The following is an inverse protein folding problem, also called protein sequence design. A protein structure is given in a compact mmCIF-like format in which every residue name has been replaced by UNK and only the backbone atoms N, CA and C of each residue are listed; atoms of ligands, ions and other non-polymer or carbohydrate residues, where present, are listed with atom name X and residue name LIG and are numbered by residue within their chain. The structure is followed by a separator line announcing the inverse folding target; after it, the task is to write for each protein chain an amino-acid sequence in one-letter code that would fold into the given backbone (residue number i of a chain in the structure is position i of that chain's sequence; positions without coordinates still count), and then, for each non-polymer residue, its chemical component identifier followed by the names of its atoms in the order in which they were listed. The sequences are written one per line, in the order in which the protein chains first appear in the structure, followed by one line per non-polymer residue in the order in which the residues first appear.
data_IF_164002132438
#
_entry.id   IF_164002132438
#
_cell.length_a   1.000
_cell.length_b   1.000
_cell.length_c   1.000
_cell.angle_alpha   90.00
_cell.angle_beta   90.00
_cell.angle_gamma   90.00
#
_symmetry.space_group_name_H-M   'P 1'
#
loop_
_entity.id
_entity.type
_entity.pdbx_description
1 polymer ?
#
# COMPACT_ATOMS: atom_id res chain seq x y z
N UNK A 1 -1.84 -22.66 3.24
CA UNK A 1 -1.83 -22.93 1.69
C UNK A 1 -2.13 -22.01 1.00
N UNK A 2 -3.57 -21.33 1.07
CA UNK A 2 -4.09 -20.72 -0.07
C UNK A 2 -3.22 -19.31 0.39
N UNK A 3 -3.56 -18.76 1.50
CA UNK A 3 -2.24 -17.31 2.00
C UNK A 3 -0.86 -17.54 1.68
N UNK A 4 0.06 -18.77 2.08
CA UNK A 4 1.35 -18.61 1.68
C UNK A 4 1.61 -18.53 0.13
N UNK A 5 0.80 -19.23 -0.56
CA UNK A 5 1.30 -19.71 -2.13
C UNK A 5 0.42 -17.74 -2.92
N UNK A 6 0.06 -17.21 -2.12
CA UNK A 6 0.00 -15.79 -2.24
C UNK A 6 1.18 -14.75 -1.86
N UNK A 7 1.86 -15.26 -1.15
CA UNK A 7 3.14 -14.71 -0.73
C UNK A 7 3.93 -14.20 -2.08
N UNK A 8 4.77 -12.76 -1.90
CA UNK A 8 5.45 -12.14 -3.02
C UNK A 8 6.94 -11.99 -2.45
N UNK A 9 5.90 -11.19 -1.05
CA UNK A 9 7.14 -10.32 -0.41
C UNK A 9 6.55 -9.72 0.74
N UNK A 10 7.34 -9.28 1.95
CA UNK A 10 7.38 -8.85 3.27
C UNK A 10 7.03 -7.14 2.89
N UNK A 11 5.86 -6.02 2.42
CA UNK A 11 5.77 -4.76 2.10
C UNK A 11 6.84 -4.23 3.08
N UNK A 12 6.77 -4.78 4.77
CA UNK A 12 7.74 -3.81 5.44
C UNK A 12 9.03 -3.83 5.45
N UNK A 13 9.46 -4.93 4.99
CA UNK A 13 11.08 -5.50 4.51
C UNK A 13 11.49 -4.71 3.22
N UNK A 14 9.95 -4.83 2.36
CA UNK A 14 10.58 -3.60 1.35
C UNK A 14 10.87 -2.62 1.86
N UNK A 15 9.72 -2.00 2.42
CA UNK A 15 9.92 -0.24 2.99
C UNK A 15 11.32 -0.02 3.30
N UNK A 16 11.86 -0.85 4.66
CA UNK A 16 13.17 -1.14 5.43
C UNK A 16 14.51 -1.48 4.35
N UNK A 17 14.25 -1.97 3.12
CA UNK A 17 15.24 -2.02 2.33
C UNK A 17 15.58 -0.72 1.17
N UNK A 18 14.24 0.09 1.26
CA UNK A 18 14.23 1.32 0.30
C UNK A 18 14.81 2.25 1.55
N UNK A 19 14.80 2.47 2.24
CA UNK A 19 15.12 3.59 3.23
C UNK A 19 16.59 2.59 3.43
N UNK A 20 17.26 1.61 3.38
CA UNK A 20 18.45 1.40 3.54
C UNK A 20 19.17 1.60 2.00
N UNK A 21 18.60 1.61 0.76
CA UNK A 21 19.23 1.83 -0.66
C UNK A 21 18.80 3.08 -1.02
N UNK A 22 18.32 4.15 -0.29
CA UNK A 22 18.34 5.56 -0.79
C UNK A 22 18.70 6.08 0.66
N UNK A 23 19.33 6.06 1.77
CA UNK A 23 19.34 6.72 3.06
C UNK A 23 18.09 7.10 3.67
N UNK A 24 18.49 7.79 5.00
CA UNK A 24 17.22 8.41 5.54
C UNK A 24 16.34 9.23 5.24
N UNK A 25 15.31 9.01 5.48
CA UNK A 25 14.59 10.82 5.09
C UNK A 25 15.44 12.15 5.80
N UNK A 26 15.80 12.82 4.62
CA UNK A 26 15.76 14.24 5.55
C UNK A 26 14.57 14.98 6.18
N UNK A 27 14.82 14.91 7.21
CA UNK A 27 13.63 15.95 8.28
C UNK A 27 13.09 17.24 7.12
N UNK A 28 11.91 17.16 7.55
CA UNK A 28 10.36 18.24 6.78
C UNK A 28 10.48 17.77 5.26
N UNK A 29 11.33 17.16 4.49
CA UNK A 29 11.18 17.18 2.94
C UNK A 29 9.84 16.46 2.74
N UNK A 30 9.03 15.68 3.14
CA UNK A 30 8.01 15.02 2.67
C UNK A 30 6.56 16.07 3.64
N UNK A 31 6.73 16.87 4.79
CA UNK A 31 6.04 17.44 5.15
C UNK A 31 4.90 17.90 4.81
N UNK A 32 5.16 18.81 3.69
CA UNK A 32 4.68 19.61 2.81
C UNK A 32 2.77 19.01 2.39
N UNK A 33 3.21 17.73 2.42
CA UNK A 33 2.17 17.15 2.18
C UNK A 33 0.68 16.40 2.94
N UNK A 34 1.37 16.61 3.92
CA UNK A 34 0.24 16.07 4.90
C UNK A 34 -0.79 17.59 5.46
N UNK A 35 0.21 18.50 5.10
CA UNK A 35 -0.19 20.30 4.72
C UNK A 35 -1.56 20.25 3.43
N UNK A 36 -0.82 19.46 2.50
CA UNK A 36 -2.31 19.89 1.13
C UNK A 36 -3.15 19.34 1.33
N UNK A 37 -4.18 20.58 0.75
CA UNK A 37 -5.68 20.58 0.93
C UNK A 37 -5.86 19.49 0.49
N UNK A 38 -5.45 19.01 -0.96
CA UNK A 38 -5.93 17.86 -1.79
C UNK A 38 -5.55 16.46 -1.19
N UNK A 39 -4.30 16.34 -0.58
CA UNK A 39 -4.23 15.14 0.85
C UNK A 39 -5.48 14.68 1.97
N UNK A 40 -5.63 16.24 2.13
CA UNK A 40 -6.70 16.21 3.65
C UNK A 40 -8.00 15.73 3.25
N UNK A 41 -7.98 16.40 1.81
CA UNK A 41 -9.90 16.17 1.44
C UNK A 41 -9.90 14.83 0.61
N UNK A 42 -8.72 14.06 0.40
CA UNK A 42 -8.66 12.85 0.10
C UNK A 42 -8.60 11.76 1.39
N UNK A 43 -7.92 12.09 2.46
CA UNK A 43 -7.87 11.11 3.69
C UNK A 43 -9.16 11.49 4.25
N UNK A 44 -9.94 13.06 4.72
CA UNK A 44 -11.03 12.77 5.48
C UNK A 44 -12.31 12.63 4.70
N UNK A 45 -12.60 12.40 3.35
CA UNK A 45 -13.42 12.42 2.37
C UNK A 45 -14.10 10.79 2.79
N UNK A 46 -13.49 10.09 4.01
CA UNK A 46 -14.37 8.92 4.39
C UNK A 46 -15.32 9.22 5.54
N UNK A 47 -15.47 10.20 5.78
CA UNK A 47 -16.42 9.94 7.40
C UNK A 47 -17.99 10.95 6.90
N UNK A 48 -18.57 11.48 6.03
CA UNK A 48 -19.36 11.70 5.58
C UNK A 48 -20.18 10.87 4.17
N UNK A 49 -20.90 10.39 4.98
CA UNK A 49 -21.78 9.27 4.13
C UNK A 49 -22.79 9.68 2.72
N UNK A 50 -22.16 10.29 2.30
CA UNK A 50 -22.51 10.69 0.60
C UNK A 50 -22.15 9.54 -0.35
N UNK A 51 -23.35 8.72 -0.64
CA UNK A 51 -23.44 7.45 -1.44
C UNK A 51 -22.45 7.94 -3.33
N UNK A 52 -22.06 8.66 -3.52
CA UNK A 52 -21.47 8.74 -4.28
C UNK A 52 -19.86 7.61 -4.53
N UNK A 53 -19.83 7.13 -5.88
CA UNK A 53 -18.89 5.82 -5.71
C UNK A 53 -17.64 6.61 -6.60
N UNK A 54 -17.58 7.98 -5.40
CA UNK A 54 -15.88 8.60 -6.05
C UNK A 54 -15.04 7.65 -5.80
N UNK A 55 -14.14 7.23 -6.94
CA UNK A 55 -12.64 6.59 -6.26
C UNK A 55 -11.78 7.54 -5.63
N UNK A 56 -11.44 7.89 -4.36
CA UNK A 56 -10.66 8.07 -3.77
C UNK A 56 -9.34 8.20 -4.48
N UNK A 57 -8.71 8.66 -5.71
CA UNK A 57 -7.64 8.36 -6.09
C UNK A 57 -6.80 9.85 -5.90
N UNK A 58 -5.65 9.52 -5.42
CA UNK A 58 -4.69 10.91 -5.19
C UNK A 58 -3.20 9.83 -5.67
N UNK A 59 -3.06 10.94 -6.82
CA UNK A 59 -2.24 10.54 -7.67
C UNK A 59 -0.93 12.08 -7.04
N UNK A 60 0.19 11.21 -6.88
CA UNK A 60 1.81 12.13 -6.74
C UNK A 60 2.41 11.65 -7.83
N UNK A 61 2.78 12.85 -8.73
CA UNK A 61 3.88 12.78 -9.51
C UNK A 61 4.81 13.64 -9.68
N UNK A 62 6.25 13.24 -9.53
CA UNK A 62 7.28 14.26 -8.95
C UNK A 62 8.36 14.60 -10.51
N UNK A 63 9.15 15.30 -10.33
CA UNK A 63 9.90 15.07 -11.58
C UNK A 63 10.85 14.23 -11.31
N UNK A 64 12.19 13.78 -12.64
CA UNK A 64 13.05 12.84 -12.48
C UNK A 64 14.53 13.65 -11.36
N UNK A 65 15.17 12.29 -11.09
CA UNK A 65 16.24 12.61 -11.00
C UNK A 65 16.95 12.48 -9.34
N UNK A 66 15.91 12.40 -8.30
CA UNK A 66 16.45 12.52 -7.17
C UNK A 66 16.29 11.64 -6.03
N UNK A 67 15.67 10.82 -5.95
CA UNK A 67 14.66 9.69 -5.27
C UNK A 67 13.33 10.35 -4.46
N UNK A 68 13.00 11.65 -4.77
CA UNK A 68 11.92 12.41 -4.00
C UNK A 68 10.63 11.20 -4.07
N UNK A 69 10.52 10.41 -5.03
CA UNK A 69 9.27 9.49 -5.82
C UNK A 69 9.62 8.68 -4.59
N UNK A 70 10.54 7.54 -3.89
CA UNK A 70 10.50 6.61 -3.09
C UNK A 70 10.38 7.30 -1.44
N UNK A 71 11.00 7.90 -1.05
CA UNK A 71 11.37 8.99 0.09
C UNK A 71 9.61 9.30 0.48
N UNK A 72 9.08 9.96 -0.47
CA UNK A 72 7.45 10.40 -0.17
C UNK A 72 6.79 9.01 -0.29
N UNK A 73 6.90 7.82 -0.81
CA UNK A 73 6.03 6.97 -0.73
C UNK A 73 6.08 5.83 0.99
N UNK A 74 7.82 6.28 1.52
CA UNK A 74 7.81 5.78 2.44
C UNK A 74 7.22 6.44 3.72
N UNK A 75 7.16 7.59 3.40
CA UNK A 75 6.65 8.90 4.37
C UNK A 75 5.40 8.78 4.68
N UNK A 76 4.39 8.40 3.19
CA UNK A 76 2.89 8.22 3.18
C UNK A 76 3.12 6.72 4.01
N UNK A 77 3.40 5.91 3.45
CA UNK A 77 2.94 4.41 4.41
C UNK A 77 3.04 4.76 5.74
N UNK A 78 4.09 5.57 6.33
CA UNK A 78 4.39 6.17 8.00
C UNK A 78 3.30 6.66 8.08
N UNK A 79 3.05 7.82 7.94
CA UNK A 79 1.95 8.46 8.18
C UNK A 79 0.36 8.14 7.78
N UNK A 80 0.23 7.06 6.94
CA UNK A 80 -0.77 6.26 6.80
C UNK A 80 -1.13 5.54 7.96
N UNK A 81 0.34 4.73 8.29
CA UNK A 81 0.07 3.74 9.17
C UNK A 81 -0.22 4.10 10.82
N UNK A 82 0.17 5.56 10.97
CA UNK A 82 -0.15 5.92 12.24
C UNK A 82 -1.00 6.36 12.34
N UNK A 83 -2.19 6.73 11.19
CA UNK A 83 -3.75 7.71 10.94
C UNK A 83 -4.80 6.66 11.12
N UNK A 84 -4.62 4.94 10.36
CA UNK A 84 -5.30 3.72 10.29
C UNK A 84 -5.07 3.37 11.65
N UNK A 85 -4.02 3.55 12.89
CA UNK A 85 -4.04 2.86 13.92
C UNK A 85 -4.85 3.51 14.72
N UNK A 86 -5.36 4.33 14.97
CA UNK A 86 -6.35 4.91 15.83
C UNK A 86 -7.72 4.69 15.15
N UNK A 87 -7.90 4.30 13.92
CA UNK A 87 -9.45 3.82 13.72
C UNK A 87 -9.61 2.52 13.60
N UNK A 88 -10.85 1.95 14.00
CA UNK A 88 -11.49 1.13 14.22
C UNK A 88 -11.34 0.72 12.90
N UNK A 89 -11.57 -1.34 12.47
CA UNK A 89 -11.76 -1.79 11.26
C UNK A 89 -11.15 -1.31 10.37
N UNK A 90 -10.56 -0.80 10.29
CA UNK A 90 -9.30 0.31 9.31
C UNK A 90 -7.86 -0.24 9.27
N UNK A 91 -7.59 -0.87 7.80
CA UNK A 91 -6.03 -1.02 7.96
C UNK A 91 -5.57 -1.18 6.24
N UNK A 92 -4.22 -0.43 6.33
CA UNK A 92 -3.08 0.32 5.22
C UNK A 92 -2.67 -1.09 4.49
N UNK A 93 -2.92 -1.08 3.21
CA UNK A 93 -2.12 -1.92 2.25
C UNK A 93 -1.02 -1.58 1.54
N UNK A 94 0.02 -1.82 1.43
CA UNK A 94 1.26 -1.05 0.37
C UNK A 94 1.87 -1.83 -0.35
N UNK A 95 2.32 -1.69 -1.60
CA UNK A 95 3.03 -2.29 -2.58
C UNK A 95 4.25 -1.70 -3.16
N UNK A 96 5.13 -1.79 -2.68
CA UNK A 96 6.43 -0.90 -3.31
C UNK A 96 7.15 -1.48 -5.24
N UNK A 97 6.95 -0.91 -5.78
CA UNK A 97 7.67 -0.69 -7.61
C UNK A 97 8.47 -0.24 -7.35
N UNK A 98 9.30 -1.24 -7.58
CA UNK A 98 11.01 -0.96 -7.73
C UNK A 98 11.47 -0.97 -9.34
N UNK A 99 11.88 0.35 -9.81
CA UNK A 99 12.75 0.20 -11.23
C UNK A 99 14.00 -1.25 -11.16
N UNK A 100 14.34 -1.30 -10.09
CA UNK A 100 15.94 -2.32 -10.03
C UNK A 100 15.38 -3.64 -9.52
N UNK A 101 14.02 -4.36 -9.61
CA UNK A 101 13.11 -5.47 -9.57
C UNK A 101 11.66 -5.52 -10.29
N UNK A 102 12.21 -5.38 -11.69
CA UNK A 102 11.15 -5.96 -12.95
C UNK A 102 10.50 -7.08 -12.92
N UNK A 103 11.12 -8.12 -12.13
CA UNK A 103 10.35 -9.17 -12.04
C UNK A 103 9.45 -9.18 -11.14
N UNK A 104 9.35 -8.59 -10.14
CA UNK A 104 8.32 -7.91 -9.17
C UNK A 104 7.43 -6.99 -9.39
N UNK A 105 7.48 -6.63 -10.22
CA UNK A 105 6.88 -5.13 -10.73
C UNK A 105 5.75 -5.38 -11.64
N UNK A 106 5.22 -6.91 -11.83
CA UNK A 106 3.80 -7.09 -12.65
C UNK A 106 2.74 -7.18 -11.80
N UNK A 107 1.83 -6.64 -12.45
CA UNK A 107 0.56 -6.57 -12.02
C UNK A 107 -0.03 -7.83 -10.87
N UNK A 108 0.27 -8.78 -11.84
CA UNK A 108 0.06 -10.25 -10.76
C UNK A 108 0.87 -10.41 -9.51
N UNK A 109 1.78 -9.68 -9.55
CA UNK A 109 2.27 -9.75 -8.57
C UNK A 109 2.64 -8.58 -7.37
N UNK A 110 1.44 -7.78 -7.93
CA UNK A 110 0.92 -6.76 -6.77
C UNK A 110 -0.17 -7.11 -6.11
N UNK A 111 -1.29 -7.90 -7.00
CA UNK A 111 -2.45 -8.50 -6.54
C UNK A 111 -2.21 -9.33 -5.90
N UNK A 112 -0.89 -10.19 -5.77
CA UNK A 112 -0.68 -11.13 -4.94
C UNK A 112 -0.66 -10.73 -3.97
N UNK A 113 0.60 -9.71 -3.71
CA UNK A 113 0.97 -8.92 -2.49
C UNK A 113 -0.13 -8.42 -1.75
N UNK A 114 -1.09 -7.42 -2.34
CA UNK A 114 -1.84 -7.14 -1.75
C UNK A 114 -2.80 -8.09 -1.24
N UNK A 115 -3.39 -8.77 -1.72
CA UNK A 115 -4.59 -10.24 -1.51
C UNK A 115 -3.78 -11.13 -0.35
N UNK A 116 -2.47 -11.43 -0.08
CA UNK A 116 -1.33 -11.86 0.41
C UNK A 116 -1.57 -11.03 2.49
N UNK A 117 -1.74 -9.65 1.77
CA UNK A 117 -2.31 -8.81 3.31
C UNK A 117 -3.26 -8.72 3.66
N UNK A 118 -4.21 -8.73 2.48
CA UNK A 118 -5.67 -8.80 3.20
C UNK A 118 -5.98 -9.79 3.88
N UNK A 119 -5.50 -11.35 3.23
CA UNK A 119 -5.95 -12.41 3.97
C UNK A 119 -4.91 -12.56 5.84
N UNK A 120 -3.63 -11.73 5.86
CA UNK A 120 -2.92 -11.97 6.99
C UNK A 120 -3.95 -11.03 8.08
N UNK A 121 -4.64 -10.30 7.51
CA UNK A 121 -5.10 -9.09 8.54
C UNK A 121 -6.41 -9.30 8.55
N UNK A 122 -7.53 -10.10 7.70
CA UNK A 122 -8.49 -11.13 7.87
C UNK A 122 -9.18 -12.05 7.32
N UNK A 123 -8.01 -13.18 8.11
CA UNK A 123 -8.04 -14.50 8.15
C UNK A 123 -9.98 -15.02 7.32
N UNK A 124 -10.45 -14.56 8.07
CA UNK A 124 -11.93 -14.96 7.90
C UNK A 124 -12.39 -15.01 6.46
N UNK A 125 -11.92 -13.91 5.06
CA UNK A 125 -11.80 -13.59 3.92
C UNK A 125 -10.91 -14.99 3.41
N UNK A 126 -10.48 -15.38 3.68
CA UNK A 126 -9.27 -16.66 3.33
C UNK A 126 -10.79 -17.85 2.74
N UNK A 127 -11.92 -17.75 2.55
CA UNK A 127 -13.09 -18.57 2.71
C UNK A 127 -13.49 -18.19 1.38
N UNK A 128 -13.40 -16.76 0.79
CA UNK A 128 -13.25 -16.41 -0.63
C UNK A 128 -12.82 -16.74 -1.41
N UNK A 129 -10.97 -16.73 -0.87
CA UNK A 129 -10.57 -16.45 -2.05
C UNK A 129 -9.74 -18.26 -2.22
N UNK A 130 -10.58 -19.00 -1.27
CA UNK A 130 -9.75 -20.51 -1.59
C UNK A 130 -11.03 -21.44 -2.64
N UNK A 131 -12.14 -20.87 -2.82
CA UNK A 131 -13.35 -21.20 -3.86
C UNK A 131 -12.90 -21.12 -5.36
N UNK A 132 -11.79 -19.98 -5.69
CA UNK A 132 -11.12 -19.78 -6.50
C UNK A 132 -9.53 -20.51 -6.92
N UNK A 133 -9.14 -20.75 -5.95
CA UNK A 133 -7.73 -21.89 -5.72
C UNK A 133 -7.90 -23.24 -5.72
N UNK A 134 -9.19 -23.86 -5.63
CA UNK A 134 -9.43 -25.21 -5.60
C UNK A 134 -9.97 -25.69 -6.99
N UNK A 135 -9.03 -26.22 -7.78
CA UNK A 135 -9.28 -26.99 -9.05
C UNK A 135 -10.84 -27.16 -9.19
N UNK A 136 -11.62 -27.01 -10.23
CA UNK A 136 -12.92 -27.43 -10.24
C UNK A 136 -12.94 -29.24 -9.52
N UNK A 137 -13.62 -29.71 -8.84
CA UNK A 137 -13.87 -31.13 -9.03
C UNK A 137 -14.08 -31.58 -9.86
N UNK A 138 -13.36 -32.15 -10.63
CA UNK A 138 -13.79 -33.16 -11.50
C UNK A 138 -14.25 -34.48 -10.88
#
# INVERSE_FOLDING_TARGET
QCRDALFVTDPYVDRESLITAKGARVPDTCDWIINDVKYRAWLDGGSHGDSTNEKRLLWISGGPGKGKTSMLSIFLTEELGKHVAHQENTDILFFFCSAQNKKHNTALAVLRGLLHQILTKCPQLAKHALRHFEPPTL
#
